data_IF_431134401024
#
_entry.id   IF_431134401024
#
_cell.length_a   1.000
_cell.length_b   1.000
_cell.length_c   1.000
_cell.angle_alpha   90.00
_cell.angle_beta   90.00
_cell.angle_gamma   90.00
#
_symmetry.space_group_name_H-M   'P 1'
#
loop_
_entity.id
_entity.type
_entity.pdbx_description
1 polymer ?
#
# COMPACT_ATOMS: atom_id res chain seq x y z
N UNK A 1 -24.80 -5.29 -24.80
CA UNK A 1 -24.94 -4.67 -23.53
C UNK A 1 -25.52 -3.45 -23.25
N UNK A 2 -27.04 -3.52 -23.36
CA UNK A 2 -28.03 -2.72 -22.61
C UNK A 2 -27.38 -2.11 -21.45
N UNK A 3 -26.55 -0.62 -21.66
CA UNK A 3 -26.80 0.51 -20.63
C UNK A 3 -27.78 0.19 -19.85
N UNK A 4 -28.00 -0.12 -18.11
CA UNK A 4 -28.62 0.64 -17.55
C UNK A 4 -28.61 1.61 -17.10
N UNK A 5 -29.24 2.54 -17.89
CA UNK A 5 -29.66 4.19 -17.28
C UNK A 5 -29.65 4.34 -15.40
N UNK A 6 -29.06 5.10 -15.30
CA UNK A 6 -28.96 4.78 -13.49
C UNK A 6 -30.72 4.70 -13.18
N UNK A 7 -30.85 3.76 -12.63
CA UNK A 7 -32.31 3.23 -12.41
C UNK A 7 -32.03 4.07 -10.76
N UNK A 8 -33.03 4.64 -10.33
CA UNK A 8 -33.20 4.61 -8.93
C UNK A 8 -33.21 3.72 -8.29
N UNK A 9 -32.33 3.01 -7.42
CA UNK A 9 -31.97 1.86 -6.67
C UNK A 9 -32.97 1.92 -5.55
N UNK A 10 -33.89 1.13 -5.55
CA UNK A 10 -35.10 0.97 -3.86
C UNK A 10 -34.20 0.83 -3.10
N UNK A 11 -33.80 1.63 -2.05
CA UNK A 11 -32.48 1.41 -1.08
C UNK A 11 -33.24 0.88 0.13
N UNK A 12 -34.67 1.23 0.28
CA UNK A 12 -35.69 0.35 1.05
C UNK A 12 -35.96 -0.62 1.81
N UNK A 13 -35.52 -1.34 1.25
CA UNK A 13 -34.65 -3.05 1.79
C UNK A 13 -33.73 -3.00 2.25
N UNK A 14 -32.54 -2.43 1.77
CA UNK A 14 -31.58 -2.42 2.47
C UNK A 14 -31.07 -1.24 3.80
N UNK A 15 -31.84 -0.46 3.70
CA UNK A 15 -31.72 0.59 5.17
C UNK A 15 -32.60 -0.13 6.38
N UNK A 16 -33.10 -1.11 6.46
CA UNK A 16 -33.38 -2.46 7.53
C UNK A 16 -32.62 -3.26 7.82
N UNK A 17 -31.38 -3.45 6.97
CA UNK A 17 -30.56 -4.67 6.94
C UNK A 17 -28.96 -3.81 7.17
N UNK A 18 -28.76 -3.00 7.17
CA UNK A 18 -27.84 -2.60 7.52
C UNK A 18 -27.46 -1.70 8.75
N UNK A 19 -26.48 -1.85 9.62
CA UNK A 19 -25.99 -0.73 10.77
C UNK A 19 -25.05 0.00 10.47
N UNK A 20 -24.58 0.15 9.49
CA UNK A 20 -23.86 0.97 8.75
C UNK A 20 -24.13 2.06 8.14
N UNK A 21 -23.73 3.25 7.80
CA UNK A 21 -24.42 3.93 6.75
C UNK A 21 -24.46 4.06 5.19
N UNK A 22 -25.63 4.40 4.98
CA UNK A 22 -25.62 4.63 3.24
C UNK A 22 -25.55 6.05 2.89
N UNK A 23 -24.91 6.45 1.71
CA UNK A 23 -24.99 7.81 1.03
C UNK A 23 -25.52 7.58 -0.09
N UNK A 24 -26.32 8.29 -0.12
CA UNK A 24 -27.41 8.81 -2.08
C UNK A 24 -26.45 9.90 -2.15
N UNK A 25 -26.76 10.26 -3.53
CA UNK A 25 -26.29 11.21 -4.13
C UNK A 25 -26.57 12.74 -4.05
N UNK A 26 -27.81 12.61 -3.34
CA UNK A 26 -28.58 13.76 -2.57
C UNK A 26 -27.81 14.12 -1.27
N UNK A 27 -27.30 13.47 -0.72
CA UNK A 27 -26.91 13.26 0.83
C UNK A 27 -25.75 14.76 1.06
N UNK A 28 -25.67 15.09 1.89
CA UNK A 28 -24.36 16.39 2.49
C UNK A 28 -23.88 14.59 2.82
N UNK A 29 -22.25 15.58 1.85
CA UNK A 29 -21.03 14.88 2.36
C UNK A 29 -21.03 13.58 1.34
N UNK A 30 -22.28 13.64 0.09
CA UNK A 30 -21.63 12.54 -1.51
C UNK A 30 -20.48 12.93 -1.62
N UNK A 31 -20.20 14.00 -2.07
CA UNK A 31 -19.56 14.44 -3.07
C UNK A 31 -17.24 14.22 -2.72
N UNK A 32 -17.65 14.29 -1.29
CA UNK A 32 -15.87 13.65 -0.35
C UNK A 32 -16.70 12.05 0.06
N UNK A 33 -17.26 11.56 0.30
CA UNK A 33 -17.70 10.49 0.38
C UNK A 33 -17.47 9.57 -0.68
N UNK A 34 -17.55 9.89 -2.48
CA UNK A 34 -17.32 9.19 -3.54
C UNK A 34 -15.75 9.50 -3.68
N UNK A 35 -14.87 10.31 -3.31
CA UNK A 35 -13.89 10.16 -3.82
C UNK A 35 -12.99 9.32 -3.30
N UNK A 36 -11.78 9.21 -4.45
CA UNK A 36 -10.69 8.15 -4.01
C UNK A 36 -9.20 8.99 -3.88
N UNK A 37 -8.34 8.22 -3.44
CA UNK A 37 -7.21 8.60 -3.62
C UNK A 37 -6.48 9.65 -4.40
N UNK A 38 -6.69 8.91 -6.36
CA UNK A 38 -6.15 9.85 -7.26
C UNK A 38 -7.17 10.48 -8.06
N UNK A 39 -7.28 11.48 -7.66
CA UNK A 39 -8.11 12.60 -7.95
C UNK A 39 -8.61 12.49 -10.06
N UNK A 40 -7.34 11.49 -10.63
CA UNK A 40 -8.22 11.26 -12.11
C UNK A 40 -9.41 10.53 -12.07
N UNK A 41 -9.92 9.84 -11.32
CA UNK A 41 -11.09 9.15 -11.03
C UNK A 41 -12.02 9.92 -10.55
N UNK A 42 -13.00 10.41 -11.12
CA UNK A 42 -13.98 10.75 -10.89
C UNK A 42 -15.27 10.53 -11.26
N UNK A 43 -15.67 9.50 -10.16
CA UNK A 43 -17.21 8.39 -10.48
C UNK A 43 -18.26 8.79 -10.13
N UNK A 44 -19.29 8.52 -10.53
CA UNK A 44 -20.19 8.96 -9.35
C UNK A 44 -21.33 7.66 -9.15
N UNK A 45 -20.93 7.20 -8.22
CA UNK A 45 -22.20 5.91 -7.50
C UNK A 45 -23.53 5.77 -7.05
N UNK A 46 -24.31 5.22 -7.25
CA UNK A 46 -25.67 5.40 -7.51
C UNK A 46 -26.08 5.44 -5.85
N UNK A 47 -24.97 4.32 -4.72
CA UNK A 47 -25.09 4.06 -3.67
C UNK A 47 -23.60 4.43 -3.00
N UNK A 48 -23.35 4.98 -2.09
CA UNK A 48 -22.22 4.34 -1.15
C UNK A 48 -22.85 3.24 0.05
N UNK A 49 -21.97 2.40 0.62
CA UNK A 49 -22.62 1.98 2.13
C UNK A 49 -21.16 2.05 2.88
N UNK A 50 -21.46 2.42 3.77
CA UNK A 50 -19.97 2.15 5.15
C UNK A 50 -20.53 1.15 5.93
N UNK A 51 -19.92 0.16 5.63
CA UNK A 51 -20.34 -0.93 6.47
C UNK A 51 -19.75 -1.12 7.95
N UNK A 52 -20.55 -1.54 8.76
CA UNK A 52 -20.05 -1.77 10.09
C UNK A 52 -19.56 -2.84 10.23
N UNK A 53 -19.75 -3.69 9.82
CA UNK A 53 -19.74 -5.25 10.53
C UNK A 53 -20.11 -6.23 9.31
N UNK A 54 -19.91 -7.50 9.17
CA UNK A 54 -19.88 -8.70 8.13
C UNK A 54 -20.81 -8.82 7.91
N UNK A 55 -22.33 -8.25 8.43
CA UNK A 55 -23.54 -8.37 8.09
C UNK A 55 -24.05 -7.81 7.05
N UNK A 56 -23.58 -6.50 7.48
CA UNK A 56 -23.56 -5.45 6.33
C UNK A 56 -23.13 -5.95 5.41
N UNK A 57 -21.83 -6.47 5.06
CA UNK A 57 -21.34 -6.88 3.42
C UNK A 57 -21.90 -7.53 2.80
N UNK A 58 -22.72 -8.63 3.67
CA UNK A 58 -23.47 -10.26 3.51
C UNK A 58 -24.63 -9.13 2.79
N UNK A 59 -25.70 -8.50 3.39
CA UNK A 59 -26.68 -8.04 2.90
C UNK A 59 -26.56 -6.71 1.64
N UNK A 60 -24.88 -6.13 1.50
CA UNK A 60 -24.70 -5.23 0.26
C UNK A 60 -24.32 -6.48 -0.36
N UNK A 61 -23.65 -7.46 -1.00
CA UNK A 61 -23.82 -8.16 -1.75
C UNK A 61 -24.93 -8.76 -2.24
N UNK A 62 -25.65 -9.34 -1.15
CA UNK A 62 -26.81 -9.59 -2.01
C UNK A 62 -27.75 -9.19 -2.08
N UNK A 63 -27.76 -7.82 -2.05
CA UNK A 63 -28.65 -6.70 -2.61
C UNK A 63 -28.11 -6.03 -4.03
N UNK A 64 -26.83 -6.02 -4.48
CA UNK A 64 -26.16 -5.77 -5.50
C UNK A 64 -26.55 -7.21 -6.44
N UNK A 65 -26.32 -8.37 -6.15
CA UNK A 65 -26.71 -9.79 -6.63
C UNK A 65 -28.06 -9.56 -7.09
N UNK A 66 -29.19 -9.14 -6.26
CA UNK A 66 -30.53 -9.46 -6.59
C UNK A 66 -31.02 -8.07 -7.86
N UNK A 67 -30.02 -6.83 -7.46
CA UNK A 67 -30.77 -5.26 -8.24
C UNK A 67 -29.81 -5.86 -9.68
N UNK A 68 -29.12 -6.85 -9.81
CA UNK A 68 -27.95 -6.61 -10.76
C UNK A 68 -26.72 -5.70 -11.14
N UNK A 69 -27.18 -4.73 -9.67
CA UNK A 69 -25.91 -3.01 -9.91
C UNK A 69 -24.84 -3.50 -9.78
N UNK A 70 -23.60 -3.05 -10.36
CA UNK A 70 -22.45 -3.27 -10.37
C UNK A 70 -21.76 -2.61 -8.62
N UNK A 71 -20.64 -3.35 -8.34
CA UNK A 71 -20.69 -3.73 -7.18
C UNK A 71 -19.20 -2.98 -7.37
N UNK A 72 -18.42 -2.18 -6.38
CA UNK A 72 -17.34 -1.65 -6.14
C UNK A 72 -16.91 -1.99 -4.84
N UNK A 73 -15.71 -2.50 -4.11
CA UNK A 73 -15.29 -2.75 -2.84
C UNK A 73 -14.13 -1.49 -2.61
N UNK A 74 -14.13 -0.88 -1.58
CA UNK A 74 -13.13 -0.25 -0.99
C UNK A 74 -12.56 -0.05 0.61
N UNK A 75 -11.64 0.14 0.69
CA UNK A 75 -10.33 0.22 2.11
C UNK A 75 -9.93 1.60 2.18
N UNK A 76 -8.62 1.40 1.90
CA UNK A 76 -7.94 2.99 1.61
C UNK A 76 -7.34 3.95 0.77
N UNK A 77 -8.38 2.80 -0.40
CA UNK A 77 -8.93 3.83 -1.50
C UNK A 77 -8.09 4.16 -3.07
N UNK A 78 -6.41 3.61 -2.63
CA UNK A 78 -5.18 4.09 -3.39
C UNK A 78 -4.95 3.11 -4.50
N UNK A 79 -6.14 2.38 -5.18
CA UNK A 79 -5.95 1.70 -6.55
C UNK A 79 -5.91 2.61 -7.86
N UNK A 80 -4.71 2.77 -8.58
CA UNK A 80 -4.73 3.48 -9.50
C UNK A 80 -5.52 3.37 -10.40
N UNK A 81 -6.49 2.10 -11.11
CA UNK A 81 -7.23 2.20 -12.12
C UNK A 81 -8.57 2.87 -11.47
N UNK A 82 -8.69 2.79 -10.59
CA UNK A 82 -10.38 3.63 -9.94
C UNK A 82 -11.18 2.41 -9.82
N UNK A 83 -10.98 0.97 -9.41
CA UNK A 83 -11.72 0.28 -9.13
C UNK A 83 -12.46 -0.05 -7.83
N UNK A 84 -11.71 1.12 -6.98
CA UNK A 84 -12.72 1.05 -5.80
C UNK A 84 -13.74 2.18 -5.61
N UNK A 85 -14.14 2.68 -6.85
CA UNK A 85 -15.16 3.16 -6.90
C UNK A 85 -15.87 3.21 -8.77
N UNK A 86 -17.43 2.91 -8.56
CA UNK A 86 -18.00 2.49 -9.82
C UNK A 86 -19.23 3.78 -10.21
N UNK A 87 -19.00 3.90 -10.91
CA UNK A 87 -20.39 4.63 -11.61
C UNK A 87 -22.10 4.02 -11.90
N UNK A 88 -23.08 4.88 -11.31
CA UNK A 88 -24.22 4.35 -11.23
C UNK A 88 -24.66 2.70 -10.78
N UNK A 89 -23.58 2.27 -10.03
CA UNK A 89 -23.36 1.44 -9.03
C UNK A 89 -23.09 1.51 -7.56
N UNK A 90 -23.06 0.32 -6.66
CA UNK A 90 -22.89 0.29 -5.63
C UNK A 90 -21.28 0.23 -4.84
N UNK A 91 -20.61 1.35 -4.07
CA UNK A 91 -19.51 1.75 -3.46
C UNK A 91 -20.19 0.97 -1.83
N UNK A 92 -19.00 -0.59 -1.95
CA UNK A 92 -19.68 -1.09 -0.16
C UNK A 92 -17.75 -0.79 0.37
N UNK A 93 -18.15 0.15 1.16
CA UNK A 93 -16.95 0.97 1.68
C UNK A 93 -16.74 0.24 3.14
N UNK A 94 -15.58 -0.61 3.06
CA UNK A 94 -15.06 -1.13 4.45
C UNK A 94 -14.47 -0.37 5.65
N UNK A 95 -14.20 0.78 5.45
CA UNK A 95 -12.99 1.46 5.85
C UNK A 95 -13.55 2.12 7.26
N UNK A 96 -15.21 1.62 7.82
CA UNK A 96 -15.21 1.32 9.43
C UNK A 96 -14.77 0.42 9.94
N UNK A 97 -14.71 -0.29 9.14
CA UNK A 97 -14.17 -2.12 10.03
C UNK A 97 -12.92 -2.04 10.45
N UNK A 98 -12.08 -1.40 11.30
CA UNK A 98 -11.18 -1.10 11.75
C UNK A 98 -10.64 -2.13 13.13
N UNK A 99 -11.03 -2.90 13.30
CA UNK A 99 -10.57 -4.04 14.22
C UNK A 99 -9.67 -4.52 14.06
N UNK A 100 -8.87 -4.67 14.73
CA UNK A 100 -7.52 -5.56 14.88
C UNK A 100 -7.27 -6.33 16.42
N UNK A 101 -6.59 -7.17 16.02
CA UNK A 101 -6.70 -8.63 17.33
C UNK A 101 -5.29 -8.93 17.02
N UNK A 102 -4.13 -8.40 18.06
CA UNK A 102 -2.92 -8.93 17.88
C UNK A 102 -2.71 -10.09 18.50
N UNK A 103 -1.79 -11.37 18.35
CA UNK A 103 -1.56 -12.92 19.23
C UNK A 103 -0.09 -12.92 19.29
N UNK A 104 0.29 -11.99 20.50
CA UNK A 104 1.83 -12.04 20.40
C UNK A 104 2.36 -13.60 20.40
N UNK A 105 1.92 -14.52 21.20
CA UNK A 105 2.81 -16.25 21.38
C UNK A 105 2.60 -16.71 19.92
N UNK A 106 1.25 -16.39 19.15
CA UNK A 106 1.19 -17.08 17.97
C UNK A 106 1.54 -16.71 16.43
N UNK A 107 1.74 -14.79 17.22
CA UNK A 107 2.94 -13.82 16.27
C UNK A 107 1.59 -14.09 14.60
N UNK A 108 0.24 -13.81 15.35
CA UNK A 108 -0.69 -13.42 14.45
C UNK A 108 -1.17 -12.38 14.50
N UNK A 109 -1.79 -11.23 13.45
CA UNK A 109 -2.95 -10.26 13.78
C UNK A 109 -3.50 -10.34 12.64
N UNK A 110 -5.05 -10.64 13.72
CA UNK A 110 -6.43 -10.63 12.49
C UNK A 110 -6.25 -9.17 12.48
N UNK A 111 -7.27 -8.93 11.48
CA UNK A 111 -6.90 -7.25 10.69
C UNK A 111 -8.26 -7.15 9.71
N UNK A 112 -9.28 -6.26 10.25
CA UNK A 112 -10.58 -6.73 9.58
C UNK A 112 -10.25 -5.88 7.93
N UNK A 113 -10.74 -6.00 7.42
CA UNK A 113 -11.09 -5.38 5.80
C UNK A 113 -10.85 -3.85 5.57
N UNK A 114 -11.04 -2.80 6.43
CA UNK A 114 -11.11 -1.72 6.93
C UNK A 114 -9.60 -0.83 7.06
N UNK A 115 -9.11 -1.57 8.03
CA UNK A 115 -7.96 -0.91 8.32
C UNK A 115 -6.80 -0.61 7.35
N UNK A 116 -6.01 0.42 7.35
CA UNK A 116 -4.97 0.70 6.61
C UNK A 116 -3.66 0.28 7.43
N UNK A 117 -2.35 0.40 6.46
CA UNK A 117 -1.07 -0.27 7.27
C UNK A 117 -0.70 0.45 8.60
N UNK A 118 -1.23 2.08 8.71
CA UNK A 118 -1.42 2.58 9.89
C UNK A 118 -1.66 2.33 11.16
N UNK A 119 -3.14 1.74 10.71
CA UNK A 119 -3.61 0.85 11.68
C UNK A 119 -3.15 -0.38 12.62
N UNK A 120 -2.69 -1.37 11.38
CA UNK A 120 -1.86 -2.40 11.27
C UNK A 120 -0.63 -2.20 12.47
N UNK A 121 0.35 -1.55 11.78
CA UNK A 121 1.56 -1.20 12.72
C UNK A 121 1.18 -0.68 13.69
N UNK A 122 0.67 0.63 14.38
CA UNK A 122 0.13 0.91 15.58
C UNK A 122 -0.30 0.05 16.20
N UNK A 123 -0.80 -1.28 16.31
CA UNK A 123 -1.59 -2.40 16.71
C UNK A 123 -0.38 -3.26 16.76
N UNK A 124 0.18 -3.63 16.10
CA UNK A 124 1.25 -4.55 16.49
C UNK A 124 2.77 -4.45 16.93
N UNK A 125 2.93 -2.72 16.68
CA UNK A 125 3.82 -2.45 17.04
C UNK A 125 4.13 -2.06 18.80
N UNK A 126 2.86 -2.05 19.44
CA UNK A 126 2.81 -2.40 20.97
C UNK A 126 3.46 -3.44 21.09
N UNK A 127 3.28 -4.66 20.67
CA UNK A 127 4.18 -6.06 20.91
C UNK A 127 5.64 -6.23 20.33
N UNK A 128 5.88 -5.41 19.69
CA UNK A 128 7.48 -5.18 19.34
C UNK A 128 7.41 -5.88 17.88
N UNK A 129 5.70 -6.07 17.24
CA UNK A 129 6.24 -6.43 16.31
C UNK A 129 5.67 -5.93 14.89
N UNK A 130 6.18 -6.29 13.69
CA UNK A 130 5.68 -5.89 12.21
C UNK A 130 4.98 -6.71 11.05
N UNK A 131 4.37 -6.66 10.26
CA UNK A 131 4.47 -7.71 8.93
C UNK A 131 4.61 -6.80 8.00
N UNK A 132 4.71 -7.28 6.52
CA UNK A 132 4.86 -6.62 5.26
C UNK A 132 3.75 -5.61 5.06
N UNK A 133 3.86 -4.75 4.83
CA UNK A 133 2.87 -3.39 4.20
C UNK A 133 3.23 -2.99 2.96
N UNK A 134 2.39 -1.85 2.42
CA UNK A 134 2.88 -0.82 1.17
C UNK A 134 4.06 0.22 2.07
N UNK A 135 4.79 0.95 1.14
CA UNK A 135 4.87 1.98 1.38
C UNK A 135 4.66 3.51 2.40
N UNK A 136 3.24 3.56 1.96
CA UNK A 136 2.53 4.24 2.29
C UNK A 136 1.17 3.59 3.70
N UNK A 137 1.56 4.34 4.88
CA UNK A 137 1.05 3.71 6.27
C UNK A 137 -0.95 3.78 5.32
N UNK A 138 -1.08 4.09 4.99
CA UNK A 138 -2.68 5.32 4.38
C UNK A 138 -3.03 4.51 3.42
N UNK A 139 -2.36 3.37 2.97
CA UNK A 139 -2.90 2.08 1.89
C UNK A 139 -3.74 0.91 2.81
N UNK A 140 -4.97 0.99 2.29
CA UNK A 140 -5.43 -0.30 2.42
C UNK A 140 -5.26 -1.97 2.31
N UNK A 141 -5.88 -3.23 3.30
CA UNK A 141 -5.81 -3.90 3.15
C UNK A 141 -5.66 -4.84 1.54
N UNK A 142 -6.28 -4.04 0.84
CA UNK A 142 -6.65 -4.54 -0.76
C UNK A 142 -4.87 -4.71 -1.42
N UNK A 143 -3.77 -3.96 -0.89
CA UNK A 143 -2.75 -4.35 -0.97
C UNK A 143 -2.10 -5.44 -1.17
N UNK A 144 -2.58 -6.50 -0.11
CA UNK A 144 -2.05 -7.41 0.31
C UNK A 144 -2.58 -8.39 -0.64
N UNK A 145 -3.84 -7.92 -1.30
CA UNK A 145 -4.51 -9.02 -2.16
C UNK A 145 -3.63 -9.13 -3.68
N UNK A 146 -3.27 -8.12 -4.11
CA UNK A 146 -2.38 -7.96 -5.29
C UNK A 146 -0.96 -8.12 -5.12
N UNK A 147 -0.23 -8.82 -3.53
CA UNK A 147 0.88 -8.66 -3.57
C UNK A 147 1.33 -8.25 -2.46
N UNK A 148 1.75 -6.50 -2.29
CA UNK A 148 2.07 -6.08 -1.30
C UNK A 148 3.72 -5.85 -1.37
N UNK A 149 4.22 -4.84 -2.06
CA UNK A 149 5.56 -4.10 -2.04
C UNK A 149 5.86 -3.09 -0.65
N UNK A 150 6.57 -3.42 0.40
CA UNK A 150 7.68 -2.65 1.27
C UNK A 150 8.85 -2.80 2.19
N UNK A 151 9.14 -2.08 3.03
CA UNK A 151 10.28 -1.81 3.74
C UNK A 151 11.01 -3.35 4.06
N UNK A 152 9.81 -4.25 4.59
CA UNK A 152 10.20 -5.37 5.04
C UNK A 152 10.11 -6.71 3.88
N UNK A 153 9.88 -6.29 2.53
CA UNK A 153 9.43 -7.35 1.45
C UNK A 153 11.06 -8.47 1.58
N UNK A 154 12.04 -7.46 1.55
CA UNK A 154 13.51 -8.76 1.56
C UNK A 154 13.31 -9.56 2.49
N UNK A 155 13.25 -9.14 3.44
CA UNK A 155 12.96 -10.32 4.94
C UNK A 155 12.04 -11.13 5.00
N UNK A 156 10.99 -10.70 4.84
CA UNK A 156 9.93 -11.41 5.10
C UNK A 156 8.82 -11.94 4.18
N UNK A 157 9.29 -11.78 2.73
CA UNK A 157 8.00 -11.98 1.45
C UNK A 157 7.71 -10.50 1.38
N UNK A 158 6.70 -11.00 0.52
CA UNK A 158 5.35 -9.50 0.02
C UNK A 158 4.07 -9.91 1.31
N UNK A 159 3.06 -8.75 1.03
CA UNK A 159 2.16 -8.78 2.22
C UNK A 159 1.16 -9.72 1.96
N UNK A 160 1.18 -10.30 0.73
CA UNK A 160 0.54 -11.79 0.19
C UNK A 160 1.07 -12.69 0.67
N UNK A 161 2.22 -13.23 0.88
CA UNK A 161 2.88 -13.70 1.70
C UNK A 161 2.80 -14.21 3.06
N UNK A 162 2.30 -13.65 3.42
CA UNK A 162 2.25 -13.43 5.18
C UNK A 162 0.69 -13.42 5.56
N UNK A 163 0.46 -13.53 4.32
CA UNK A 163 -1.54 -14.32 4.86
C UNK A 163 -1.63 -14.93 5.50
N UNK A 164 -2.07 -15.91 6.56
CA UNK A 164 -2.19 -17.27 7.39
C UNK A 164 -3.47 -17.33 6.83
N UNK A 165 -4.59 -16.16 6.89
CA UNK A 165 -5.91 -16.68 6.33
C UNK A 165 -6.96 -15.78 5.99
N UNK A 166 -8.00 -15.60 5.58
CA UNK A 166 -9.14 -14.66 5.20
C UNK A 166 -10.05 -14.94 5.62
N UNK A 167 -11.17 -14.50 5.82
CA UNK A 167 -12.71 -14.15 5.84
C UNK A 167 -13.13 -13.13 4.72
N UNK A 168 -14.41 -14.01 3.67
CA UNK A 168 -14.37 -13.89 2.33
C UNK A 168 -16.06 -13.96 2.53
N UNK A 169 -16.58 -12.72 1.90
CA UNK A 169 -18.10 -12.80 1.58
C UNK A 169 -17.89 -13.18 0.39
N UNK A 170 -18.37 -14.28 -0.17
CA UNK A 170 -18.24 -14.75 -1.53
C UNK A 170 -19.62 -13.74 -2.74
N UNK A 171 -19.76 -14.03 -3.93
CA UNK A 171 -20.61 -13.07 -5.03
C UNK A 171 -22.16 -14.19 -4.51
N UNK A 172 -22.60 -14.93 -3.79
CA UNK A 172 -23.70 -15.20 -3.57
C UNK A 172 -24.16 -14.83 -2.20
N UNK A 173 -23.22 -14.22 -1.35
CA UNK A 173 -23.45 -14.08 0.16
C UNK A 173 -23.15 -15.24 1.10
N UNK A 174 -22.20 -16.10 0.48
CA UNK A 174 -22.07 -16.79 1.53
C UNK A 174 -20.57 -16.62 2.12
N UNK A 175 -20.57 -16.85 3.66
CA UNK A 175 -19.76 -16.32 4.26
C UNK A 175 -18.34 -17.71 4.18
N UNK A 176 -17.22 -17.56 3.94
CA UNK A 176 -15.99 -18.55 3.71
C UNK A 176 -14.79 -18.31 4.60
N UNK A 177 -14.21 -19.46 5.23
CA UNK A 177 -12.79 -18.79 5.63
C UNK A 177 -11.82 -19.78 4.66
N UNK A 178 -10.60 -18.75 4.37
CA UNK A 178 -9.87 -19.85 2.93
C UNK A 178 -8.66 -19.71 3.71
N UNK A 179 -7.87 -21.20 4.07
CA UNK A 179 -6.36 -21.20 4.73
C UNK A 179 -6.24 -22.61 4.11
N UNK A 180 -5.03 -22.67 4.40
CA UNK A 180 -3.98 -23.61 3.68
C UNK A 180 -4.72 -25.07 3.77
N UNK A 181 -5.99 -25.39 4.84
CA UNK A 181 -6.37 -26.14 5.37
C UNK A 181 -8.07 -26.25 4.57
N UNK A 182 -8.41 -25.05 4.38
CA UNK A 182 -9.93 -25.01 4.10
C UNK A 182 -10.21 -24.12 3.20
N UNK A 183 -11.09 -24.30 2.26
CA UNK A 183 -11.28 -23.38 0.87
C UNK A 183 -9.90 -23.29 0.45
N UNK A 184 -8.84 -24.01 -0.27
CA UNK A 184 -7.56 -23.79 -0.59
C UNK A 184 -7.39 -23.18 -2.08
N UNK A 185 -8.30 -23.76 -2.42
CA UNK A 185 -8.61 -22.80 -3.93
C UNK A 185 -8.53 -21.23 -4.13
N UNK A 186 -9.89 -21.17 -3.07
CA UNK A 186 -10.61 -19.65 -2.56
C UNK A 186 -8.69 -19.15 -2.17
N UNK A 187 -8.29 -19.98 -1.03
CA UNK A 187 -7.30 -19.51 -0.27
C UNK A 187 -5.61 -18.45 -1.68
N UNK A 188 -5.74 -19.88 -2.69
CA UNK A 188 -4.69 -19.28 -3.45
C UNK A 188 -5.39 -17.85 -4.45
N UNK A 189 -6.48 -18.20 -4.85
CA UNK A 189 -7.42 -17.11 -6.07
C UNK A 189 -6.80 -15.87 -5.13
N UNK A 190 -7.36 -15.36 -4.19
CA UNK A 190 -6.87 -14.26 -3.35
C UNK A 190 -5.41 -13.96 -3.07
N UNK A 191 -4.21 -14.65 -3.24
CA UNK A 191 -3.18 -14.23 -3.06
C UNK A 191 -2.62 -13.75 -3.93
N UNK A 192 -2.69 -12.49 -4.46
CA UNK A 192 -2.11 -12.26 -5.76
C UNK A 192 -3.49 -12.15 -7.13
N UNK A 193 -4.72 -12.48 -6.68
CA UNK A 193 -5.51 -12.42 -7.64
C UNK A 193 -6.36 -11.57 -7.10
N UNK A 194 -6.42 -10.85 -6.10
CA UNK A 194 -7.21 -9.49 -6.10
C UNK A 194 -8.80 -9.33 -5.25
N UNK A 195 -9.21 -9.00 -5.60
CA UNK A 195 -10.83 -9.26 -5.08
C UNK A 195 -11.94 -9.43 -5.90
N UNK A 196 -11.39 -9.89 -7.09
CA UNK A 196 -12.65 -10.83 -8.32
C UNK A 196 -13.28 -12.28 -7.47
N UNK A 197 -12.70 -13.28 -6.47
CA UNK A 197 -13.15 -13.70 -5.52
C UNK A 197 -14.36 -13.72 -4.29
N UNK A 198 -14.85 -12.35 -4.20
CA UNK A 198 -15.28 -12.42 -3.22
C UNK A 198 -15.30 -10.82 -2.51
N UNK A 199 -15.58 -10.26 -1.14
CA UNK A 199 -15.25 -9.60 -0.55
C UNK A 199 -14.82 -9.86 0.49
N UNK A 200 -13.49 -9.74 0.73
CA UNK A 200 -12.50 -9.67 2.36
C UNK A 200 -13.04 -8.89 2.84
N UNK A 201 -13.17 -9.44 4.34
CA UNK A 201 -13.82 -9.13 5.64
C UNK A 201 -13.07 -8.85 6.81
N UNK A 202 -11.94 -9.87 6.44
CA UNK A 202 -10.53 -9.71 7.22
C UNK A 202 -9.42 -10.52 6.82
N UNK A 203 -8.27 -10.18 7.52
CA UNK A 203 -6.78 -10.66 7.07
C UNK A 203 -6.34 -11.11 8.25
N UNK A 204 -6.00 -12.76 8.25
CA UNK A 204 -4.93 -13.21 9.23
C UNK A 204 -3.47 -13.04 8.95
N UNK A 205 -2.87 -12.25 9.24
CA UNK A 205 -1.23 -11.82 9.12
C UNK A 205 -0.39 -12.98 10.31
N UNK A 206 0.66 -13.46 9.59
CA UNK A 206 2.00 -13.69 10.54
C UNK A 206 2.54 -12.28 10.19
N UNK A 207 3.10 -11.75 11.89
CA UNK A 207 3.75 -10.99 12.16
C UNK A 207 5.41 -11.21 12.51
N UNK A 208 6.00 -10.40 12.47
CA UNK A 208 7.56 -10.64 12.84
C UNK A 208 8.17 -10.13 14.01
N UNK A 209 9.25 -9.93 14.20
CA UNK A 209 9.67 -9.27 15.98
C UNK A 209 10.16 -8.13 14.73
N UNK A 210 9.84 -6.98 15.07
CA UNK A 210 10.80 -5.52 14.62
C UNK A 210 10.29 -4.54 15.25
N UNK A 211 11.03 -4.14 16.03
CA UNK A 211 10.72 -2.66 16.42
C UNK A 211 11.49 -0.67 16.15
N UNK A 212 12.67 -1.14 16.50
CA UNK A 212 13.17 -0.17 15.71
C UNK A 212 14.69 -0.41 14.64
N UNK A 213 14.07 0.45 13.96
CA UNK A 213 14.88 -0.10 13.15
C UNK A 213 16.08 1.36 12.07
N UNK A 214 17.25 0.81 11.54
CA UNK A 214 17.89 1.92 11.08
C UNK A 214 17.46 2.78 9.42
N UNK A 215 16.90 3.83 9.37
CA UNK A 215 16.13 3.81 8.01
C UNK A 215 16.77 5.39 8.03
N UNK A 216 16.50 5.64 6.59
CA UNK A 216 16.81 7.22 6.64
C UNK A 216 17.53 7.15 4.62
N UNK A 217 17.34 8.81 4.25
CA UNK A 217 17.61 8.81 2.75
C UNK A 217 19.13 9.33 2.82
N UNK A 218 19.94 8.87 1.89
CA UNK A 218 21.09 9.59 1.62
C UNK A 218 20.94 10.16 0.19
N UNK A 219 21.41 11.15 -0.10
CA UNK A 219 21.28 11.96 -1.54
C UNK A 219 22.54 12.44 -2.15
N UNK A 220 22.29 12.19 -3.14
CA UNK A 220 23.65 12.76 -4.07
C UNK A 220 22.89 13.46 -5.02
N UNK A 221 23.90 14.49 -5.62
CA UNK A 221 23.61 15.47 -6.86
C UNK A 221 23.58 14.76 -7.97
N UNK A 222 22.43 15.11 -9.08
CA UNK A 222 22.25 14.23 -10.14
C UNK A 222 23.26 13.95 -11.54
N UNK A 223 24.79 14.74 -11.31
CA UNK A 223 25.86 14.27 -12.19
C UNK A 223 26.61 12.98 -11.36
N UNK A 224 25.60 12.40 -10.28
CA UNK A 224 26.90 11.53 -9.56
C UNK A 224 25.56 10.07 -9.52
N UNK A 225 24.45 10.25 -10.73
CA UNK A 225 23.44 9.21 -10.41
C UNK A 225 23.79 7.94 -11.07
N UNK A 226 24.31 7.95 -12.30
CA UNK A 226 24.69 6.64 -12.99
C UNK A 226 25.85 6.30 -11.99
N UNK A 227 27.06 6.75 -11.10
CA UNK A 227 27.44 6.37 -10.46
C UNK A 227 26.84 5.46 -9.18
N UNK A 228 26.08 6.04 -8.29
CA UNK A 228 25.49 5.57 -7.35
C UNK A 228 24.26 4.27 -7.47
N UNK A 229 24.00 4.81 -8.82
CA UNK A 229 22.96 3.60 -9.21
C UNK A 229 23.68 2.49 -9.56
N UNK A 230 24.62 2.47 -9.98
CA UNK A 230 25.95 1.64 -10.55
C UNK A 230 25.90 0.81 -9.74
N UNK A 231 26.48 1.50 -8.15
CA UNK A 231 26.93 1.02 -6.82
C UNK A 231 25.98 0.46 -5.90
N UNK A 232 24.97 0.68 -5.73
CA UNK A 232 23.50 0.60 -5.37
C UNK A 232 23.60 -1.10 -6.51
N UNK A 233 23.19 -1.17 -7.53
CA UNK A 233 22.73 -2.78 -8.15
C UNK A 233 24.02 -3.50 -7.80
N UNK A 234 25.30 -3.20 -7.70
CA UNK A 234 26.02 -3.84 -6.88
C UNK A 234 26.23 -4.49 -5.91
N UNK A 235 25.07 -3.34 -5.15
CA UNK A 235 25.09 -4.29 -3.13
C UNK A 235 24.34 -4.93 -3.11
N UNK A 236 22.94 -4.29 -3.60
CA UNK A 236 21.58 -4.81 -3.30
C UNK A 236 21.45 -6.13 -3.42
N UNK A 237 21.91 -6.80 -4.58
CA UNK A 237 22.01 -7.70 -4.61
C UNK A 237 22.26 -9.19 -4.28
N UNK A 238 23.96 -8.47 -3.27
CA UNK A 238 24.44 -9.35 -2.39
C UNK A 238 24.05 -8.89 -1.06
N UNK A 239 23.55 -8.30 -0.70
CA UNK A 239 22.62 -7.76 0.53
C UNK A 239 22.66 -8.75 1.23
N UNK A 240 22.63 -8.92 2.62
CA UNK A 240 21.38 -9.87 3.67
C UNK A 240 20.31 -9.26 3.74
N UNK A 241 19.50 -10.37 3.83
CA UNK A 241 17.83 -10.01 4.08
C UNK A 241 17.34 -9.05 4.66
N UNK A 242 18.04 -8.45 6.01
CA UNK A 242 17.39 -7.69 6.79
C UNK A 242 18.30 -6.38 6.78
N UNK A 243 18.75 -5.89 5.20
CA UNK A 243 19.21 -5.03 4.92
C UNK A 243 18.63 -4.68 3.57
N UNK A 244 17.71 -3.60 3.17
CA UNK A 244 16.88 -3.61 2.08
C UNK A 244 17.25 -1.55 1.50
N UNK A 245 17.07 -1.14 0.44
CA UNK A 245 17.09 0.18 0.43
C UNK A 245 16.42 0.29 -1.22
N UNK A 246 15.75 1.48 -1.30
CA UNK A 246 15.12 1.70 -2.99
C UNK A 246 16.23 3.12 -3.45
N UNK A 247 16.80 2.90 -4.48
CA UNK A 247 17.34 3.92 -5.26
C UNK A 247 15.76 4.93 -5.92
N UNK A 248 15.74 6.22 -5.68
CA UNK A 248 14.81 7.12 -6.18
C UNK A 248 15.69 8.51 -6.71
N UNK A 249 14.97 8.85 -8.18
CA UNK A 249 14.94 10.29 -8.14
C UNK A 249 13.84 10.84 -7.15
N UNK A 250 14.32 12.37 -7.68
CA UNK A 250 13.15 12.86 -6.48
C UNK A 250 13.64 14.80 -6.66
N UNK A 251 12.25 15.65 -6.19
CA UNK A 251 12.81 16.76 -5.98
C UNK A 251 12.53 16.86 -4.69
N UNK A 252 13.66 17.14 -3.77
CA UNK A 252 13.86 17.58 -2.12
C UNK A 252 12.28 18.32 -1.59
N UNK A 253 12.21 17.82 -0.64
CA UNK A 253 11.05 18.65 -0.36
C UNK A 253 11.09 20.04 0.47
N UNK A 254 10.43 21.24 0.55
CA UNK A 254 10.81 22.09 1.51
C UNK A 254 10.75 22.17 2.69
N UNK A 255 11.70 21.87 3.70
CA UNK A 255 11.22 21.81 5.22
C UNK A 255 12.06 20.68 5.68
N UNK A 256 11.72 20.92 7.25
CA UNK A 256 12.85 19.68 7.95
C UNK A 256 12.23 17.94 7.67
N UNK A 257 13.48 17.06 7.68
CA UNK A 257 14.72 17.72 7.81
C UNK A 257 15.86 17.87 7.03
N UNK A 258 15.08 17.68 5.90
CA UNK A 258 15.87 18.54 5.12
C UNK A 258 16.64 20.39 5.06
N UNK A 259 18.54 21.02 5.06
CA UNK A 259 18.56 21.80 4.41
C UNK A 259 18.14 22.64 3.70
N UNK A 260 17.84 24.19 3.79
CA UNK A 260 17.16 24.73 3.08
C UNK A 260 17.75 25.01 1.38
N UNK A 261 19.50 25.13 1.55
CA UNK A 261 20.09 25.03 0.54
C UNK A 261 19.55 23.65 -0.39
N UNK A 262 19.16 22.52 0.15
CA UNK A 262 18.55 21.73 -0.83
C UNK A 262 16.94 21.63 -1.51
N UNK A 263 16.44 22.49 -0.70
CA UNK A 263 14.73 22.74 -0.90
C UNK A 263 14.70 22.65 -2.07
N UNK A 264 13.69 22.10 -3.12
CA UNK A 264 13.62 22.23 -4.25
C UNK A 264 14.41 21.73 -6.02
N UNK A 265 15.49 21.30 -4.80
CA UNK A 265 16.87 20.49 -5.65
C UNK A 265 16.20 19.55 -6.59
N UNK A 266 16.56 18.91 -7.21
CA UNK A 266 16.36 17.72 -7.60
C UNK A 266 17.68 16.69 -8.00
N UNK A 267 17.53 15.75 -6.84
CA UNK A 267 18.98 14.92 -6.65
C UNK A 267 18.61 13.60 -7.10
N UNK A 268 19.48 12.59 -6.79
CA UNK A 268 19.22 11.20 -6.43
C UNK A 268 19.64 10.84 -5.05
N UNK A 269 18.73 9.85 -4.63
CA UNK A 269 19.43 8.91 -3.74
C UNK A 269 19.21 7.71 -3.69
N UNK A 270 19.30 7.13 -2.25
CA UNK A 270 19.05 5.72 -1.65
C UNK A 270 18.32 5.83 -0.59
N UNK A 271 16.95 5.29 0.36
CA UNK A 271 16.34 5.67 1.03
C UNK A 271 16.92 4.39 1.58
N UNK A 272 17.37 3.93 2.61
CA UNK A 272 18.02 2.92 3.50
C UNK A 272 17.27 1.99 4.18
N UNK A 273 16.98 0.78 4.58
CA UNK A 273 16.12 0.54 5.85
C UNK A 273 17.12 -0.97 6.55
N UNK A 274 17.23 -1.07 7.13
CA UNK A 274 17.43 -2.44 8.05
C UNK A 274 17.11 -2.29 9.36
N UNK A 275 16.83 -3.79 9.33
CA UNK A 275 15.86 -4.36 11.19
C UNK A 275 16.98 -4.92 11.98
N UNK A 276 18.38 -5.16 11.57
CA UNK A 276 19.60 -5.11 12.68
C UNK A 276 20.42 -4.13 13.73
N UNK A 277 21.05 -4.06 14.14
CA UNK A 277 21.51 -3.47 14.84
C UNK A 277 22.02 -1.81 14.38
N UNK A 278 22.31 -0.46 15.18
CA UNK A 278 23.33 0.56 14.20
C UNK A 278 24.44 0.13 13.92
N UNK A 279 25.62 -0.84 14.62
CA UNK A 279 26.53 -1.41 14.13
C UNK A 279 26.84 -2.37 12.77
N UNK A 280 26.04 -2.90 12.92
CA UNK A 280 25.67 -3.77 11.63
C UNK A 280 25.06 -2.74 10.05
N UNK A 281 24.40 -1.62 10.59
CA UNK A 281 23.39 -1.31 9.77
C UNK A 281 25.02 -0.28 9.45
N UNK A 282 25.85 0.13 10.01
CA UNK A 282 27.04 1.53 9.99
C UNK A 282 28.12 0.62 8.88
N UNK A 283 28.25 -0.72 9.44
CA UNK A 283 29.53 -1.83 8.34
C UNK A 283 28.74 -1.45 6.81
N UNK A 284 27.30 -1.89 6.84
CA UNK A 284 26.89 -2.23 5.32
C UNK A 284 26.58 -0.69 4.63
N UNK A 285 26.51 0.13 5.40
CA UNK A 285 26.47 1.56 4.64
C UNK A 285 28.12 1.92 4.32
N UNK A 286 29.33 1.21 5.16
CA UNK A 286 29.96 2.50 4.40
C UNK A 286 30.58 2.50 3.52
N UNK A 287 29.64 1.46 2.34
CA UNK A 287 30.55 2.08 1.20
C UNK A 287 29.26 2.96 0.59
N UNK A 288 28.59 2.95 0.74
CA UNK A 288 27.33 4.19 0.42
C UNK A 288 27.74 5.51 1.04
N UNK A 289 28.43 5.61 2.26
CA UNK A 289 28.90 6.44 2.80
C UNK A 289 30.25 7.14 2.46
N UNK A 290 31.40 5.99 1.54
CA UNK A 290 32.41 6.21 0.94
C UNK A 290 31.98 6.98 -0.77
N UNK A 291 31.19 6.99 -0.84
CA UNK A 291 30.46 7.41 -2.40
C UNK A 291 30.27 9.32 -2.18
N UNK A 292 30.53 9.60 -1.05
CA UNK A 292 30.52 10.72 -0.71
C UNK A 292 28.68 11.68 -0.40
N UNK A 293 27.85 11.34 0.52
CA UNK A 293 26.44 11.89 -0.26
C UNK A 293 26.60 12.69 0.22
N UNK A 294 25.87 14.42 -0.30
CA UNK A 294 25.78 15.56 -0.19
C UNK A 294 24.54 15.86 1.24
N UNK A 295 23.62 14.50 1.64
CA UNK A 295 23.16 14.72 2.53
C UNK A 295 23.11 13.29 3.22
N UNK A 296 23.05 12.64 4.26
CA UNK A 296 22.74 11.62 5.43
C UNK A 296 22.28 11.24 6.30
N UNK A 297 20.74 11.04 6.39
CA UNK A 297 19.71 10.94 7.47
C UNK A 297 19.22 9.79 7.85
N UNK A 298 20.29 8.95 7.74
CA UNK A 298 20.06 7.68 8.39
C UNK A 298 20.25 7.29 10.05
N UNK A 299 19.12 6.86 10.16
CA UNK A 299 19.06 7.18 12.01
C UNK A 299 18.39 5.96 12.01
N UNK A 300 18.21 5.41 13.78
CA UNK A 300 17.30 4.27 14.74
C UNK A 300 15.87 5.55 14.36
N UNK A 301 14.96 4.41 14.35
CA UNK A 301 13.14 5.01 14.05
C UNK A 301 12.54 4.23 14.69
N UNK A 302 11.57 3.72 15.19
CA UNK A 302 10.67 3.09 15.50
C UNK A 302 9.74 3.13 13.75
N UNK A 303 9.73 1.35 13.63
CA UNK A 303 8.63 1.08 12.61
C UNK A 303 7.46 1.82 11.96
N UNK A 304 7.13 2.09 12.91
CA UNK A 304 5.50 2.75 12.59
C UNK A 304 6.07 4.05 11.95
N UNK A 305 6.88 4.79 12.76
CA UNK A 305 7.16 6.04 12.20
C UNK A 305 7.83 6.19 10.79
N UNK A 306 8.80 5.09 10.05
CA UNK A 306 9.25 4.94 8.95
C UNK A 306 7.98 4.61 7.87
N UNK A 307 6.97 4.06 8.87
CA UNK A 307 6.18 3.57 7.58
C UNK A 307 5.12 4.86 7.42
N UNK A 308 4.84 5.54 7.87
CA UNK A 308 4.50 7.03 7.88
C UNK A 308 5.45 7.90 7.05
N UNK A 309 6.74 7.90 7.07
CA UNK A 309 7.73 8.86 6.16
C UNK A 309 7.24 9.17 5.08
N UNK A 310 6.60 8.82 4.22
CA UNK A 310 6.03 9.01 2.88
C UNK A 310 4.94 10.07 2.75
N UNK A 311 4.11 9.64 3.64
CA UNK A 311 2.67 10.08 3.42
C UNK A 311 2.57 11.01 2.98
N UNK A 312 3.38 12.33 3.58
CA UNK A 312 2.66 13.69 3.56
C UNK A 312 3.60 13.95 2.23
N UNK A 313 4.48 13.13 1.63
CA UNK A 313 4.80 13.52 0.31
C UNK A 313 3.46 12.90 -1.12
N UNK A 314 3.21 11.76 -0.61
CA UNK A 314 1.92 11.78 -1.59
C UNK A 314 0.56 11.71 -0.84
N UNK A 315 0.02 13.07 -0.90
CA UNK A 315 -1.43 13.37 -0.59
C UNK A 315 -2.44 13.12 -1.18
N UNK A 316 -3.80 12.56 -0.60
CA UNK A 316 -4.48 12.22 -2.01
C UNK A 316 -5.33 13.28 -2.28
N UNK A 317 -6.14 13.22 -3.54
CA UNK A 317 -6.61 14.38 -4.07
C UNK A 317 -5.58 15.14 -5.26
N UNK A 318 -4.59 14.44 -5.45
CA UNK A 318 -3.43 14.79 -6.57
C UNK A 318 -4.02 14.11 -7.77
N UNK A 319 -3.51 14.54 -8.76
CA UNK A 319 -3.51 13.84 -10.35
C UNK A 319 -2.42 12.84 -10.24
N UNK A 320 -2.46 11.31 -10.18
CA UNK A 320 -1.48 10.83 -10.50
C UNK A 320 -1.10 9.67 -11.25
N UNK A 321 -0.31 9.46 -12.12
CA UNK A 321 -0.35 8.20 -12.89
C UNK A 321 0.89 7.39 -12.91
N UNK A 322 0.66 6.13 -12.37
CA UNK A 322 2.12 5.21 -11.79
C UNK A 322 2.08 3.99 -13.05
N UNK A 323 3.22 3.98 -13.49
CA UNK A 323 3.85 3.09 -13.87
C UNK A 323 5.23 2.54 -13.51
N UNK A 324 5.22 1.08 -13.58
CA UNK A 324 6.15 0.23 -13.25
C UNK A 324 6.13 -1.16 -13.99
N UNK A 325 7.56 -1.38 -14.25
CA UNK A 325 8.06 -3.02 -14.85
C UNK A 325 8.96 -3.65 -14.10
N UNK A 326 9.23 -4.97 -14.69
CA UNK A 326 10.29 -5.32 -13.61
C UNK A 326 11.39 -5.66 -14.51
N UNK A 327 12.64 -5.81 -14.56
CA UNK A 327 13.82 -5.62 -15.27
C UNK A 327 14.68 -6.85 -14.49
N UNK A 328 15.64 -7.55 -15.02
CA UNK A 328 16.37 -8.88 -15.06
C UNK A 328 17.55 -8.43 -14.22
N UNK A 329 17.98 -6.91 -15.12
CA UNK A 329 19.61 -6.72 -14.61
C UNK A 329 19.30 -4.83 -15.30
N UNK A 330 20.22 -4.29 -14.52
CA UNK A 330 20.48 -2.66 -14.60
C UNK A 330 21.91 -2.71 -15.87
N UNK A 331 21.54 -3.25 -16.84
CA UNK A 331 22.69 -2.38 -17.96
C UNK A 331 23.14 -1.13 -18.22
N UNK A 332 23.79 -0.93 -18.58
CA UNK A 332 25.10 0.25 -18.93
C UNK A 332 23.42 1.37 -19.48
N UNK A 333 23.05 0.89 -20.77
CA UNK A 333 21.99 1.74 -21.39
C UNK A 333 20.59 1.60 -20.34
N UNK A 334 20.16 0.62 -19.34
CA UNK A 334 19.15 0.82 -18.69
C UNK A 334 19.87 1.86 -17.62
N UNK A 335 20.84 2.51 -17.28
CA UNK A 335 21.09 3.08 -16.51
C UNK A 335 20.88 4.16 -16.86
N UNK A 336 21.59 4.43 -18.00
CA UNK A 336 21.56 5.42 -18.90
C UNK A 336 20.54 6.66 -18.94
N UNK A 337 19.52 5.50 -19.36
CA UNK A 337 17.98 5.81 -19.51
C UNK A 337 17.25 6.47 -18.01
N UNK A 338 17.34 6.06 -17.07
CA UNK A 338 17.02 6.07 -16.04
C UNK A 338 17.57 7.20 -15.30
N UNK A 339 18.66 7.25 -16.34
CA UNK A 339 19.52 8.79 -15.96
C UNK A 339 18.89 10.15 -16.31
N UNK A 340 18.23 10.24 -17.58
CA UNK A 340 18.58 10.66 -18.99
C UNK A 340 17.05 10.89 -18.06
N UNK A 341 15.85 10.22 -18.27
CA UNK A 341 14.39 10.29 -17.73
C UNK A 341 14.34 10.81 -16.48
N UNK A 342 14.93 10.55 -15.36
CA UNK A 342 14.85 10.53 -13.71
C UNK A 342 15.46 11.94 -13.28
N UNK A 343 16.47 12.94 -14.03
CA UNK A 343 16.75 14.21 -13.98
C UNK A 343 15.87 14.93 -14.56
N UNK A 344 14.97 14.36 -15.21
CA UNK A 344 13.71 15.52 -16.26
C UNK A 344 12.35 15.59 -15.34
N UNK A 345 12.46 14.99 -14.09
CA UNK A 345 11.34 14.87 -13.71
C UNK A 345 10.09 16.43 -13.50
N UNK A 346 8.71 15.50 -14.10
CA UNK A 346 7.98 17.04 -14.98
C UNK A 346 7.38 17.51 -13.76
N UNK A 347 7.16 17.43 -12.52
CA UNK A 347 6.44 18.33 -11.43
C UNK A 347 7.53 17.89 -9.67
N UNK A 348 7.45 18.46 -8.98
CA UNK A 348 8.08 18.31 -7.86
C UNK A 348 8.11 16.77 -6.84
N UNK A 349 6.61 16.47 -7.36
CA UNK A 349 5.83 15.83 -6.56
C UNK A 349 6.09 13.79 -7.37
N UNK A 350 6.99 14.26 -8.86
CA UNK A 350 7.19 13.20 -9.32
C UNK A 350 8.35 12.46 -8.97
N UNK A 351 8.89 11.03 -9.26
CA UNK A 351 9.72 10.51 -9.00
C UNK A 351 9.82 9.02 -9.65
N UNK A 352 11.23 9.17 -9.80
CA UNK A 352 11.34 7.40 -10.52
C UNK A 352 11.88 6.23 -9.22
N UNK A 353 11.58 5.29 -9.11
CA UNK A 353 12.23 4.23 -7.95
C UNK A 353 13.05 3.50 -9.01
N UNK A 354 13.36 2.54 -8.49
CA UNK A 354 14.05 1.26 -8.48
C UNK A 354 14.38 0.43 -7.11
N UNK A 355 13.59 -1.04 -6.95
CA UNK A 355 13.29 -1.37 -5.85
C UNK A 355 14.19 -2.70 -6.47
N UNK A 356 15.01 -3.17 -5.05
CA UNK A 356 15.26 -4.75 -5.53
C UNK A 356 14.28 -5.75 -4.45
N UNK A 357 13.76 -6.58 -5.23
CA UNK A 357 13.12 -7.80 -4.85
C UNK A 357 14.01 -9.10 -4.96
N UNK A 358 13.71 -9.95 -3.61
CA UNK A 358 14.47 -11.52 -3.76
C UNK A 358 13.59 -12.33 -4.42
N UNK A 359 12.31 -12.34 -3.88
CA UNK A 359 11.11 -13.08 -3.85
C UNK A 359 10.63 -13.05 -4.71
N UNK A 360 10.60 -12.66 -6.31
CA UNK A 360 10.12 -12.83 -7.46
C UNK A 360 10.13 -13.92 -8.43
#
# INVERSE_FOLDING_TARGET
MATVTARELDTTALEGQVRGQLVAPDDPGYDEARQVYNAMIDKRPALIVRAADVADVIAVVNFARETGAPLAVRCGMHNPAGFSVVDDGIVLDLSPMKGIRVDPAEQLATVQGGCTWGDVDHATHAFGLATTGGVLSTTGMGLALGGGIGYLTRQFGLSVDNIASADVVLADGTFATANESENRDLFWAIRGGGGNFGVVTSLTFRVHPVGTVIWGPMLWPLDRAAKVMRAYDGWIGGAPEHFNGFFAFLTVPPGPPFPEELHMQKMCGIVWFCTDTQEVADELLAPARALGPALDLVHAAPYPMVQSAFDALYPPGHQQYWRADFVDELSDEAIAAHVEHGSQLPTPQASMHLLSLIHI
#
